data_IF_637399693290
#
_entry.id   IF_637399693290
#
_cell.length_a   1.000
_cell.length_b   1.000
_cell.length_c   1.000
_cell.angle_alpha   90.00
_cell.angle_beta   90.00
_cell.angle_gamma   90.00
#
_symmetry.space_group_name_H-M   'P 1'
#
loop_
_entity.id
_entity.type
_entity.pdbx_description
1 polymer ?
#
# COMPACT_ATOMS: atom_id res chain seq x y z
N UNK A 1 52.17 15.46 16.15
CA UNK A 1 51.18 16.02 15.96
C UNK A 1 50.51 16.39 17.36
N UNK A 2 49.81 17.97 17.06
CA UNK A 2 49.19 17.98 18.36
C UNK A 2 48.17 17.61 18.90
N UNK A 3 47.47 17.62 20.41
CA UNK A 3 46.14 16.85 20.58
C UNK A 3 44.96 17.44 19.72
N UNK A 4 45.15 18.67 19.60
CA UNK A 4 44.21 19.61 18.87
C UNK A 4 44.05 19.20 17.19
N UNK A 5 45.15 18.58 16.55
CA UNK A 5 44.94 17.43 15.33
C UNK A 5 44.52 16.31 15.01
N UNK A 6 45.31 15.55 16.24
CA UNK A 6 44.85 14.62 16.84
C UNK A 6 42.81 14.41 17.02
N UNK A 7 42.33 15.35 17.75
CA UNK A 7 41.12 15.25 17.80
C UNK A 7 40.16 15.93 16.41
N UNK A 8 40.50 16.59 15.81
CA UNK A 8 40.34 17.13 14.74
C UNK A 8 40.09 15.97 13.27
N UNK A 9 41.23 15.50 13.30
CA UNK A 9 41.06 14.15 12.65
C UNK A 9 40.31 13.23 13.20
N UNK A 10 40.10 12.48 13.92
CA UNK A 10 39.30 12.02 14.64
C UNK A 10 37.89 12.16 14.16
N UNK A 11 37.49 13.64 14.51
CA UNK A 11 35.99 14.32 14.10
C UNK A 11 36.30 14.02 12.43
N UNK A 12 36.64 14.32 11.73
CA UNK A 12 36.72 14.19 10.48
C UNK A 12 36.25 12.88 9.38
N UNK A 13 37.04 11.82 10.64
CA UNK A 13 37.37 10.09 10.37
C UNK A 13 35.48 9.62 10.45
N UNK A 14 35.25 10.56 11.89
CA UNK A 14 33.97 9.76 12.17
C UNK A 14 32.87 10.62 11.61
N UNK A 15 32.65 11.81 10.78
CA UNK A 15 31.54 12.60 9.98
C UNK A 15 31.92 11.26 8.65
N UNK A 16 32.93 10.95 8.16
CA UNK A 16 33.29 10.69 6.63
C UNK A 16 32.23 9.55 6.40
N UNK A 17 33.25 8.55 8.00
CA UNK A 17 32.65 7.21 8.36
C UNK A 17 30.68 7.58 8.07
N UNK A 18 30.22 8.15 8.99
CA UNK A 18 28.98 8.21 9.04
C UNK A 18 28.52 8.89 7.65
N UNK A 19 28.89 9.37 6.80
CA UNK A 19 28.75 9.97 5.56
C UNK A 19 28.05 8.59 4.71
N UNK A 20 29.66 7.15 4.47
CA UNK A 20 29.59 6.50 3.67
C UNK A 20 28.33 5.87 4.09
N UNK A 21 28.09 5.57 5.53
CA UNK A 21 27.05 4.44 5.93
C UNK A 21 25.86 4.65 5.76
N UNK A 22 25.61 5.66 5.63
CA UNK A 22 24.15 7.02 4.99
C UNK A 22 23.98 6.59 3.37
N UNK A 23 24.85 6.41 2.71
CA UNK A 23 24.82 6.40 1.64
C UNK A 23 24.68 4.71 1.61
N UNK A 24 25.17 3.96 2.09
CA UNK A 24 25.25 2.34 2.11
C UNK A 24 23.38 2.23 2.10
N UNK A 25 23.17 2.74 2.98
CA UNK A 25 22.34 2.33 3.79
C UNK A 25 21.01 2.69 2.50
N UNK A 26 21.19 4.03 1.92
CA UNK A 26 20.37 4.55 1.08
C UNK A 26 20.89 3.61 -0.39
N UNK A 27 21.52 2.86 -0.44
CA UNK A 27 21.62 2.06 -1.91
C UNK A 27 20.48 1.22 -1.23
N UNK A 28 21.35 0.53 -0.43
CA UNK A 28 20.07 -1.16 -0.47
C UNK A 28 18.77 -0.77 -0.38
N UNK A 29 18.48 0.69 0.29
CA UNK A 29 16.87 1.15 0.22
C UNK A 29 16.20 1.27 -1.23
N UNK A 30 17.46 1.49 -2.05
CA UNK A 30 16.94 1.62 -3.50
C UNK A 30 16.36 0.83 -4.02
N UNK A 31 18.06 -0.40 -3.70
CA UNK A 31 17.92 -1.55 -4.53
C UNK A 31 16.62 -2.12 -4.35
N UNK A 32 16.47 -2.51 -3.26
CA UNK A 32 14.49 -3.15 -2.60
C UNK A 32 13.76 -2.51 -3.03
N UNK A 33 14.02 -0.95 -3.21
CA UNK A 33 12.15 -0.23 -3.75
C UNK A 33 12.26 -0.50 -5.23
N UNK A 34 13.62 -0.38 -5.97
CA UNK A 34 13.17 -1.28 -7.89
C UNK A 34 13.02 -2.41 -7.60
N UNK A 35 13.38 -3.44 -6.81
CA UNK A 35 12.48 -4.64 -6.87
C UNK A 35 11.04 -4.78 -6.65
N UNK A 36 10.98 -4.42 -5.16
CA UNK A 36 9.12 -4.70 -5.28
C UNK A 36 8.88 -3.85 -5.82
N UNK A 37 8.89 -2.60 -7.02
CA UNK A 37 8.31 -1.91 -8.00
C UNK A 37 7.99 -2.94 -8.95
N UNK A 38 8.89 -3.58 -9.66
CA UNK A 38 8.75 -4.20 -10.59
C UNK A 38 7.94 -5.42 -10.26
N UNK A 39 7.88 -5.93 -8.88
CA UNK A 39 6.89 -6.96 -8.40
C UNK A 39 5.63 -6.20 -8.36
N UNK A 40 5.61 -5.02 -8.10
CA UNK A 40 4.62 -4.68 -7.84
C UNK A 40 3.62 -4.13 -9.12
N UNK A 41 4.44 -3.97 -10.33
CA UNK A 41 3.97 -4.11 -11.61
C UNK A 41 3.44 -5.16 -12.22
N UNK A 42 4.10 -6.84 -11.90
CA UNK A 42 3.41 -7.42 -11.81
C UNK A 42 2.47 -8.16 -11.06
N UNK A 43 2.37 -7.91 -10.27
CA UNK A 43 0.44 -7.36 -9.60
C UNK A 43 -0.24 -6.87 -10.12
N UNK A 44 -0.27 -5.83 -10.75
CA UNK A 44 -1.06 -4.50 -11.28
C UNK A 44 -1.76 -5.66 -12.45
N UNK A 45 -0.90 -6.32 -13.34
CA UNK A 45 -1.12 -6.84 -14.46
C UNK A 45 -2.00 -7.98 -14.21
N UNK A 46 -1.37 -8.66 -12.96
CA UNK A 46 -1.94 -10.43 -12.53
C UNK A 46 -3.45 -10.02 -11.88
N UNK A 47 -3.73 -8.92 -11.35
CA UNK A 47 -4.76 -8.48 -10.75
C UNK A 47 -5.93 -7.88 -12.23
N UNK A 48 -5.66 -7.21 -12.90
CA UNK A 48 -6.44 -7.07 -13.50
C UNK A 48 -7.20 -8.33 -14.85
N UNK A 49 -5.72 -9.26 -14.78
CA UNK A 49 -6.12 -10.50 -15.35
C UNK A 49 -7.38 -11.52 -14.47
N UNK A 50 -7.48 -10.91 -12.48
CA UNK A 50 -8.01 -11.89 -12.12
C UNK A 50 -9.18 -11.19 -11.97
N UNK A 51 -9.52 -10.01 -12.52
CA UNK A 51 -10.68 -9.38 -12.47
C UNK A 51 -11.32 -10.01 -13.65
N UNK A 52 -10.78 -9.34 -14.56
CA UNK A 52 -11.60 -9.83 -15.95
C UNK A 52 -11.72 -11.88 -15.73
N UNK A 53 -11.04 -12.55 -15.08
CA UNK A 53 -11.33 -13.88 -15.22
C UNK A 53 -12.63 -14.11 -14.16
N UNK A 54 -12.45 -13.30 -13.15
CA UNK A 54 -13.63 -13.78 -12.31
C UNK A 54 -15.05 -13.15 -13.18
N UNK A 55 -14.97 -11.88 -13.79
CA UNK A 55 -16.03 -11.51 -14.39
C UNK A 55 -16.63 -12.27 -15.56
N UNK A 56 -15.89 -12.81 -16.00
CA UNK A 56 -16.08 -14.07 -17.20
C UNK A 56 -16.22 -15.35 -16.41
N UNK A 57 -16.14 -15.33 -15.23
CA UNK A 57 -16.64 -16.91 -14.60
C UNK A 57 -15.49 -18.27 -14.97
N UNK A 58 -13.88 -17.43 -15.46
CA UNK A 58 -12.94 -18.39 -15.56
C UNK A 58 -11.70 -18.75 -14.65
N UNK A 59 -12.72 -19.89 -13.92
CA UNK A 59 -11.67 -20.19 -12.46
C UNK A 59 -10.69 -20.55 -12.34
N UNK A 60 -10.05 -21.72 -13.30
CA UNK A 60 -9.17 -22.07 -13.72
C UNK A 60 -7.59 -20.67 -13.78
N UNK A 61 -8.16 -19.81 -14.69
CA UNK A 61 -7.21 -18.92 -15.11
C UNK A 61 -7.33 -18.06 -13.43
N UNK A 62 -8.37 -17.98 -12.69
CA UNK A 62 -8.31 -16.76 -11.84
C UNK A 62 -7.59 -17.58 -10.59
N UNK A 63 -8.08 -18.94 -10.13
CA UNK A 63 -6.74 -19.56 -9.15
C UNK A 63 -5.43 -19.53 -9.55
N UNK A 64 -4.93 -19.46 -10.97
CA UNK A 64 -3.51 -19.28 -11.31
C UNK A 64 -2.99 -17.89 -11.27
N UNK A 65 -3.94 -16.69 -11.58
CA UNK A 65 -3.82 -15.43 -10.94
C UNK A 65 -4.00 -15.51 -9.50
N UNK A 66 -4.65 -16.07 -8.69
CA UNK A 66 -4.56 -15.69 -7.29
C UNK A 66 -3.14 -16.71 -6.76
N UNK A 67 -2.74 -17.33 -7.09
CA UNK A 67 -1.67 -18.22 -6.67
C UNK A 67 -0.58 -17.80 -6.66
N UNK A 68 -0.42 -16.57 -7.91
CA UNK A 68 0.77 -16.13 -8.47
C UNK A 68 1.06 -14.78 -7.70
N UNK A 69 -0.42 -13.82 -7.72
CA UNK A 69 -0.64 -12.66 -6.44
C UNK A 69 -0.23 -13.16 -4.92
N UNK A 70 -0.22 -14.22 -4.51
CA UNK A 70 -0.03 -14.47 -3.71
C UNK A 70 1.80 -14.94 -3.36
N UNK A 71 2.53 -15.73 -4.33
CA UNK A 71 3.46 -15.70 -4.67
C UNK A 71 4.19 -14.17 -4.58
N UNK A 72 3.77 -13.74 -5.46
CA UNK A 72 4.76 -11.96 -5.79
C UNK A 72 4.03 -11.21 -4.18
N UNK A 73 3.41 -11.31 -3.24
CA UNK A 73 3.06 -10.53 -2.41
C UNK A 73 4.02 -10.98 -1.31
N UNK A 74 4.20 -12.34 -1.07
CA UNK A 74 5.16 -13.20 -0.13
C UNK A 74 6.39 -12.60 -0.54
N UNK A 75 6.91 -12.64 -1.89
CA UNK A 75 8.28 -12.15 -2.17
C UNK A 75 8.61 -10.72 -1.83
N UNK A 76 7.33 -9.92 -1.89
CA UNK A 76 7.55 -8.29 -1.91
C UNK A 76 7.90 -8.27 -0.28
N UNK A 77 6.93 -9.37 0.69
CA UNK A 77 7.39 -8.84 2.07
C UNK A 77 8.72 -8.95 2.17
N UNK A 78 9.44 -10.23 1.92
CA UNK A 78 10.95 -10.59 2.23
C UNK A 78 11.87 -9.25 1.92
N UNK A 79 11.16 -8.58 1.25
CA UNK A 79 12.16 -7.21 0.72
C UNK A 79 12.01 -5.89 2.05
N UNK A 80 11.08 -6.13 2.68
CA UNK A 80 10.66 -5.37 3.48
C UNK A 80 11.01 -5.38 4.71
N UNK A 81 12.70 -5.30 4.50
CA UNK A 81 13.13 -5.25 5.97
C UNK A 81 13.58 -4.22 6.36
N UNK A 82 13.77 -3.90 7.83
CA UNK A 82 14.03 -2.79 8.94
C UNK A 82 14.77 -1.88 8.29
N UNK A 83 16.06 -2.04 7.68
CA UNK A 83 16.88 -1.26 6.58
C UNK A 83 16.66 -0.31 5.54
N UNK A 84 15.22 -1.09 5.02
CA UNK A 84 14.94 -0.57 3.45
C UNK A 84 13.90 0.61 3.81
N UNK A 85 13.11 0.63 4.87
CA UNK A 85 12.02 1.91 5.47
C UNK A 85 11.58 1.79 6.74
N UNK A 86 11.35 3.06 6.67
CA UNK A 86 10.56 3.20 8.17
C UNK A 86 9.50 2.09 8.63
N UNK A 87 10.11 2.21 10.33
CA UNK A 87 8.82 1.28 11.03
C UNK A 87 7.85 1.71 10.38
N UNK A 88 6.98 3.07 10.65
CA UNK A 88 5.55 3.37 10.21
C UNK A 88 5.42 2.66 8.90
N UNK A 89 6.19 3.21 7.73
CA UNK A 89 5.66 2.79 6.57
C UNK A 89 5.50 1.45 6.42
N UNK A 90 6.42 0.88 6.74
CA UNK A 90 6.71 -0.53 6.79
C UNK A 90 5.33 -1.42 7.71
N UNK A 91 4.82 -1.25 8.52
CA UNK A 91 3.76 -1.81 9.06
C UNK A 91 2.75 -1.11 8.38
N UNK A 92 2.59 0.00 7.51
CA UNK A 92 1.20 0.15 6.57
C UNK A 92 1.34 -0.77 5.44
N UNK A 93 2.23 -0.94 4.89
CA UNK A 93 2.75 -1.98 3.66
C UNK A 93 2.15 -2.79 3.68
N UNK A 94 2.53 -3.50 4.90
CA UNK A 94 1.78 -5.12 5.76
C UNK A 94 1.16 -5.39 5.71
N UNK A 95 0.14 -4.10 6.71
CA UNK A 95 -1.48 -3.91 6.67
C UNK A 95 -2.33 -4.01 5.66
N UNK A 96 -1.53 -3.34 4.45
CA UNK A 96 -2.35 -3.48 3.14
C UNK A 96 -2.06 -4.66 2.43
N UNK A 97 -0.80 -4.86 2.21
CA UNK A 97 -0.63 -6.43 1.75
C UNK A 97 -1.68 -7.67 2.30
N UNK A 98 -1.68 -7.64 3.60
CA UNK A 98 -2.50 -8.81 4.75
C UNK A 98 -3.38 -8.69 4.35
N UNK A 99 -4.41 -7.31 4.12
CA UNK A 99 -5.55 -7.45 3.46
C UNK A 99 -5.74 -8.41 2.24
N UNK A 100 -5.09 -7.55 1.51
CA UNK A 100 -5.10 -8.37 0.06
C UNK A 100 -4.85 -9.78 -0.21
N UNK A 101 -3.63 -10.21 0.66
CA UNK A 101 -3.58 -11.85 0.77
C UNK A 101 -4.78 -12.49 1.38
N UNK A 102 -5.67 -12.13 2.36
CA UNK A 102 -6.62 -12.37 3.51
C UNK A 102 -7.43 -12.47 2.31
N UNK A 103 -8.30 -11.24 1.08
CA UNK A 103 -9.04 -11.57 0.46
C UNK A 103 -8.49 -12.70 -0.71
N UNK A 104 -7.39 -12.93 -1.16
CA UNK A 104 -7.08 -13.82 -2.19
C UNK A 104 -7.12 -15.23 -1.60
N UNK A 105 -6.63 -15.50 -0.46
CA UNK A 105 -6.93 -16.73 0.22
C UNK A 105 -8.16 -16.92 0.37
N UNK A 106 -9.44 -16.61 0.72
CA UNK A 106 -10.62 -16.83 0.64
C UNK A 106 -11.08 -17.41 -0.61
N UNK A 107 -10.67 -16.98 -1.78
CA UNK A 107 -10.40 -17.81 -2.95
C UNK A 107 -10.22 -18.98 -2.73
N UNK A 108 -9.26 -19.32 -2.50
CA UNK A 108 -8.51 -20.09 -2.45
C UNK A 108 -9.10 -21.77 -1.72
N UNK A 109 -10.05 -21.11 -0.14
CA UNK A 109 -10.75 -22.01 0.33
C UNK A 109 -12.25 -21.84 0.36
N UNK A 110 -12.81 -21.17 -0.64
CA UNK A 110 -13.84 -21.17 -0.84
C UNK A 110 -14.70 -22.12 -1.42
N UNK A 111 -15.72 -22.99 -0.37
CA UNK A 111 -16.90 -24.02 -1.24
C UNK A 111 -18.32 -23.43 -1.22
N UNK A 112 -19.21 -24.03 -2.01
CA UNK A 112 -20.21 -23.24 -1.98
C UNK A 112 -21.14 -24.35 -1.87
N UNK A 113 -21.10 -26.01 -2.16
CA UNK A 113 -21.45 -26.91 -1.78
C UNK A 113 -22.29 -27.49 -3.15
N UNK A 114 -21.78 -27.02 -4.24
CA UNK A 114 -22.31 -27.74 -5.48
C UNK A 114 -21.34 -28.87 -6.27
N UNK A 115 -21.77 -29.28 -7.34
CA UNK A 115 -20.82 -30.39 -8.18
C UNK A 115 -20.36 -29.51 -9.39
N UNK A 116 -19.08 -30.28 -9.57
CA UNK A 116 -18.56 -29.86 -10.74
C UNK A 116 -18.14 -28.58 -11.33
N UNK A 117 -18.53 -28.38 -12.97
CA UNK A 117 -18.21 -27.14 -13.25
C UNK A 117 -19.03 -25.98 -12.55
N UNK A 118 -20.82 -26.39 -12.07
CA UNK A 118 -21.27 -25.46 -11.38
C UNK A 118 -21.08 -24.92 -10.22
N UNK A 119 -20.20 -25.90 -9.38
CA UNK A 119 -19.22 -25.35 -8.31
C UNK A 119 -18.19 -24.21 -8.59
N UNK A 120 -17.41 -24.17 -9.66
CA UNK A 120 -16.37 -23.63 -9.98
C UNK A 120 -17.09 -21.96 -10.07
N UNK A 121 -18.03 -22.31 -11.00
CA UNK A 121 -19.26 -21.21 -11.53
C UNK A 121 -19.73 -20.25 -10.25
N UNK A 122 -20.04 -21.08 -9.29
CA UNK A 122 -20.69 -20.63 -7.67
C UNK A 122 -19.54 -19.97 -7.39
N UNK A 123 -18.53 -20.42 -6.57
CA UNK A 123 -17.17 -20.16 -6.28
C UNK A 123 -17.00 -18.32 -6.88
N UNK A 124 -16.72 -18.59 -8.41
CA UNK A 124 -16.56 -17.21 -8.75
C UNK A 124 -17.62 -16.08 -8.19
N UNK A 125 -19.05 -16.52 -8.98
CA UNK A 125 -19.86 -15.26 -8.46
C UNK A 125 -20.01 -14.89 -7.21
N UNK A 126 -19.94 -16.04 -6.03
CA UNK A 126 -19.47 -15.53 -4.48
C UNK A 126 -18.70 -14.69 -4.13
N UNK A 127 -17.56 -15.16 -4.70
CA UNK A 127 -16.02 -14.17 -4.80
C UNK A 127 -16.76 -13.07 -5.12
N UNK A 128 -16.92 -12.85 -6.11
CA UNK A 128 -17.25 -11.29 -6.48
C UNK A 128 -18.24 -10.89 -6.15
N UNK A 129 -19.61 -10.78 -5.46
CA UNK A 129 -20.50 -10.34 -4.84
C UNK A 129 -20.03 -10.19 -3.43
N UNK A 130 -19.44 -10.94 -2.68
CA UNK A 130 -18.99 -11.24 -0.71
C UNK A 130 -17.57 -10.45 -0.65
N UNK A 131 -16.54 -10.63 -1.32
CA UNK A 131 -15.27 -10.71 -1.00
C UNK A 131 -14.33 -9.75 -1.65
N UNK A 132 -14.59 -10.05 -3.14
CA UNK A 132 -14.08 -8.36 -4.58
C UNK A 132 -14.31 -7.36 -3.96
N UNK A 133 -14.35 -6.57 -3.04
CA UNK A 133 -15.32 -5.26 -2.98
C UNK A 133 -14.69 -3.82 -3.78
N UNK A 134 -15.00 -3.09 -4.09
CA UNK A 134 -15.24 -1.81 -5.19
C UNK A 134 -15.28 -0.50 -4.10
N UNK A 135 -14.15 0.02 -4.22
CA UNK A 135 -14.33 1.59 -3.64
C UNK A 135 -14.55 2.63 -4.29
N UNK A 136 -15.72 3.24 -3.92
CA UNK A 136 -16.39 4.64 -4.54
C UNK A 136 -15.30 5.69 -4.80
N UNK A 137 -14.72 6.03 -6.00
CA UNK A 137 -13.96 7.02 -6.21
C UNK A 137 -14.23 8.01 -6.82
N UNK A 138 -15.34 7.99 -7.30
CA UNK A 138 -16.29 9.68 -7.82
C UNK A 138 -17.47 9.24 -7.94
N UNK A 139 -18.23 10.02 -8.04
CA UNK A 139 -19.89 9.90 -8.55
C UNK A 139 -20.52 8.80 -8.89
N UNK A 140 -19.58 8.20 -9.93
CA UNK A 140 -20.45 7.21 -10.71
C UNK A 140 -19.34 6.28 -11.09
N UNK A 141 -18.05 6.44 -10.43
CA UNK A 141 -17.28 5.60 -10.33
C UNK A 141 -16.52 4.76 -9.31
N UNK A 142 -16.63 3.64 -9.63
CA UNK A 142 -15.41 2.37 -8.30
C UNK A 142 -14.67 1.76 -8.81
N UNK A 143 -14.20 1.42 -8.04
CA UNK A 143 -12.63 0.83 -8.31
C UNK A 143 -12.23 -0.36 -7.59
N UNK A 144 -11.19 -1.84 -7.84
CA UNK A 144 -11.31 -2.54 -6.65
C UNK A 144 -10.20 -1.89 -6.17
N UNK A 145 -10.38 -2.78 -4.87
CA UNK A 145 -9.49 -2.65 -3.35
C UNK A 145 -8.60 -2.87 -4.17
N UNK A 146 -8.05 -4.09 -4.83
CA UNK A 146 -6.54 -4.77 -5.34
C UNK A 146 -6.36 -3.27 -5.89
N UNK A 147 -6.73 -2.75 -6.83
CA UNK A 147 -5.47 -2.53 -7.54
C UNK A 147 -5.30 -0.95 -7.12
N UNK A 148 -6.77 0.09 -6.39
CA UNK A 148 -5.78 0.71 -4.68
C UNK A 148 -4.72 0.92 -4.22
N UNK A 149 -4.75 -0.75 -4.27
CA UNK A 149 -3.95 -1.25 -2.87
C UNK A 149 -2.56 -1.09 -3.60
N UNK A 150 -2.02 -1.79 -5.06
CA UNK A 150 -1.17 -1.98 -5.46
C UNK A 150 -0.76 -0.25 -5.77
N UNK A 151 -1.44 0.47 -6.45
CA UNK A 151 -0.97 2.03 -6.35
C UNK A 151 -0.50 2.81 -5.26
N UNK A 152 -1.11 2.32 -4.44
CA UNK A 152 -0.82 3.17 -3.01
C UNK A 152 0.80 2.22 -2.47
N UNK A 153 0.73 0.99 -2.59
CA UNK A 153 2.07 0.20 -2.41
C UNK A 153 2.82 0.82 -3.36
N UNK A 154 2.56 1.31 -4.37
CA UNK A 154 3.67 1.68 -5.22
C UNK A 154 4.47 2.92 -4.92
N UNK A 155 3.54 3.66 -4.83
CA UNK A 155 3.39 5.40 -4.34
C UNK A 155 4.14 5.20 -2.86
N UNK A 156 4.09 4.73 -2.30
CA UNK A 156 4.59 3.86 -0.80
C UNK A 156 6.28 3.57 -1.12
N UNK A 157 6.14 2.66 -1.70
CA UNK A 157 7.44 1.95 -2.42
C UNK A 157 8.32 3.60 -2.82
N UNK A 158 7.87 3.97 -3.68
CA UNK A 158 8.51 5.08 -4.71
C UNK A 158 9.16 6.45 -3.73
N UNK A 159 8.33 7.08 -3.04
CA UNK A 159 8.46 8.12 -2.63
C UNK A 159 8.78 7.72 -0.77
N UNK A 160 9.80 9.28 -0.28
CA UNK A 160 9.96 9.17 0.69
C UNK A 160 8.57 10.01 1.76
N UNK A 161 8.65 9.56 2.80
CA UNK A 161 7.38 9.63 3.84
C UNK A 161 6.14 9.23 3.34
N UNK A 162 5.13 8.71 4.25
CA UNK A 162 3.72 7.81 4.13
C UNK A 162 3.10 9.39 3.62
N UNK A 163 2.78 10.31 3.93
CA UNK A 163 2.03 11.07 3.40
C UNK A 163 2.20 11.42 2.19
N UNK A 164 2.89 11.77 1.57
CA UNK A 164 2.73 12.37 0.17
C UNK A 164 3.04 11.15 -0.46
N UNK A 165 3.28 10.03 -0.26
CA UNK A 165 2.56 8.90 -1.09
C UNK A 165 1.65 8.64 -1.25
N UNK A 166 0.52 8.70 -0.10
CA UNK A 166 -0.97 8.51 0.45
C UNK A 166 -1.55 9.63 -0.64
N UNK A 167 -0.95 10.67 -0.46
CA UNK A 167 -2.05 11.72 -1.30
C UNK A 167 -1.82 11.69 -2.40
N UNK A 168 -0.79 11.03 -3.07
CA UNK A 168 -0.20 11.11 -4.49
C UNK A 168 -1.15 10.08 -5.12
N UNK A 169 -1.40 8.81 -4.45
CA UNK A 169 -2.21 7.84 -4.85
C UNK A 169 -3.67 8.19 -5.01
N UNK A 170 -4.10 8.98 -3.97
CA UNK A 170 -5.50 9.45 -4.06
C UNK A 170 -5.38 10.48 -4.79
N UNK A 171 -4.84 11.15 -5.43
CA UNK A 171 -5.06 12.38 -6.37
C UNK A 171 -5.21 11.49 -7.95
N UNK A 172 -4.73 10.39 -8.40
CA UNK A 172 -5.34 9.55 -8.94
C UNK A 172 -6.54 9.22 -9.39
N UNK A 173 -7.15 8.77 -7.97
CA UNK A 173 -8.66 7.84 -7.68
C UNK A 173 -9.40 9.03 -7.95
N UNK A 174 -9.32 10.59 -6.92
CA UNK A 174 -10.21 11.38 -6.85
C UNK A 174 -9.21 13.17 -7.02
N UNK A 175 -9.77 13.71 -8.23
CA UNK A 175 -9.03 14.90 -7.94
C UNK A 175 -9.81 15.46 -7.33
N UNK A 176 -10.86 15.53 -6.41
CA UNK A 176 -11.93 16.49 -6.21
C UNK A 176 -11.68 16.25 -4.74
N UNK A 177 -11.09 15.36 -4.42
CA UNK A 177 -10.63 14.96 -2.58
C UNK A 177 -12.04 14.82 -1.76
N UNK A 178 -12.88 14.90 -2.66
CA UNK A 178 -14.34 14.43 -1.70
C UNK A 178 -14.63 12.84 -1.21
N UNK A 179 -13.71 11.57 -2.31
CA UNK A 179 -13.93 10.54 -2.03
C UNK A 179 -12.51 10.15 -1.07
N UNK A 180 -11.42 10.93 -0.54
CA UNK A 180 -10.49 10.95 -0.45
C UNK A 180 -10.14 10.21 1.15
N UNK A 181 -11.86 10.51 2.29
CA UNK A 181 -11.92 9.84 3.18
C UNK A 181 -12.53 8.48 3.08
N UNK A 182 -13.15 8.74 1.92
CA UNK A 182 -13.99 7.16 1.49
C UNK A 182 -13.12 6.03 1.09
N UNK A 183 -12.14 6.40 0.63
CA UNK A 183 -11.17 5.66 -0.51
C UNK A 183 -10.29 5.16 1.50
N UNK A 184 -9.45 5.96 1.94
CA UNK A 184 -8.62 5.46 2.65
C UNK A 184 -9.27 4.44 3.98
N UNK A 185 -10.88 5.03 4.41
CA UNK A 185 -11.96 4.07 5.39
C UNK A 185 -12.28 3.18 5.03
N UNK A 186 -11.86 2.62 3.32
CA UNK A 186 -12.50 1.19 2.52
C UNK A 186 -11.57 0.52 2.46
N UNK A 187 -9.74 0.89 2.45
CA UNK A 187 -9.09 0.52 1.48
C UNK A 187 -9.05 -0.81 2.52
N UNK A 188 -8.94 -1.10 3.55
CA UNK A 188 -8.84 -2.08 4.65
C UNK A 188 -10.06 -2.53 5.26
N UNK A 189 -10.50 -3.63 5.38
CA UNK A 189 -11.50 -4.42 5.58
C UNK A 189 -11.88 -4.60 7.26
N UNK A 190 -12.23 -4.10 7.85
CA UNK A 190 -12.32 -4.35 9.53
C UNK A 190 -11.27 -5.88 10.33
N UNK A 191 -12.17 -6.84 9.19
CA UNK A 191 -11.76 -8.11 9.86
C UNK A 191 -10.45 -8.76 9.41
N UNK A 192 -9.70 -7.55 8.76
CA UNK A 192 -8.43 -7.56 8.63
C UNK A 192 -7.13 -6.92 9.64
N UNK A 193 -8.11 -6.18 10.61
CA UNK A 193 -7.63 -5.98 12.01
C UNK A 193 -7.40 -6.84 13.02
N UNK A 194 -8.33 -7.75 12.79
CA UNK A 194 -8.86 -8.76 13.64
C UNK A 194 -8.09 -10.26 13.27
N UNK A 195 -7.90 -10.50 15.46
CA UNK A 195 -6.82 -11.56 15.54
C UNK A 195 -7.84 -13.10 14.79
N UNK A 196 -7.25 -14.01 14.02
CA UNK A 196 -8.35 -14.90 13.96
C UNK A 196 -7.57 -16.03 12.67
N UNK A 197 -6.85 -15.57 11.37
CA UNK A 197 -6.40 -15.85 10.34
C UNK A 197 -5.53 -17.11 10.42
N UNK A 198 -5.37 -18.01 10.34
CA UNK A 198 -4.72 -18.86 11.19
C UNK A 198 -3.26 -19.30 10.29
N UNK A 199 -3.35 -19.16 8.70
CA UNK A 199 -2.29 -19.34 7.95
C UNK A 199 -1.33 -17.96 7.74
N UNK A 200 -1.75 -16.60 8.18
CA UNK A 200 -1.35 -15.49 8.14
C UNK A 200 -1.29 -14.54 9.59
N UNK A 201 -0.83 -15.16 10.51
CA UNK A 201 -1.09 -14.82 12.24
C UNK A 201 -0.09 -13.95 12.37
N UNK A 202 1.68 -14.31 11.69
CA UNK A 202 2.63 -13.40 11.65
C UNK A 202 2.71 -12.17 10.98
N UNK A 203 2.08 -12.23 9.71
CA UNK A 203 1.91 -11.12 9.32
C UNK A 203 1.26 -9.92 10.16
N UNK A 204 -0.34 -10.40 10.32
CA UNK A 204 -1.11 -9.42 11.13
C UNK A 204 -0.28 -8.59 11.83
N UNK A 205 0.66 -9.74 13.02
CA UNK A 205 0.99 -9.15 14.15
C UNK A 205 2.10 -7.59 13.82
N UNK A 206 2.80 -8.30 12.42
CA UNK A 206 3.69 -7.29 11.81
C UNK A 206 2.75 -5.60 11.63
N UNK A 207 1.99 -5.60 11.19
CA UNK A 207 0.82 -4.54 10.76
C UNK A 207 0.57 -3.50 11.50
N UNK A 208 -0.63 -2.42 11.03
CA UNK A 208 -0.89 -1.68 12.05
C UNK A 208 -2.49 -1.99 12.63
N UNK A 209 -2.53 -1.72 14.25
CA UNK A 209 -4.34 -2.19 14.42
C UNK A 209 -4.93 -0.95 14.03
N UNK A 210 -6.00 -1.13 13.73
CA UNK A 210 -6.87 -0.56 13.47
C UNK A 210 -6.96 0.91 14.41
N UNK A 211 -6.52 1.20 15.51
CA UNK A 211 -6.02 2.33 16.11
C UNK A 211 -5.21 2.89 15.80
N UNK A 212 -4.24 2.85 15.55
CA UNK A 212 -2.99 2.74 14.58
C UNK A 212 -3.03 3.70 13.36
N UNK A 213 -4.14 2.86 12.27
CA UNK A 213 -4.89 3.14 10.76
C UNK A 213 -5.39 4.26 11.31
N UNK A 214 -6.35 4.23 11.61
CA UNK A 214 -7.34 5.42 12.44
C UNK A 214 -6.75 6.79 12.15
N UNK A 215 -5.33 6.50 13.25
CA UNK A 215 -5.37 7.63 13.44
C UNK A 215 -3.87 8.51 12.52
N UNK A 216 -3.36 7.72 11.59
CA UNK A 216 -2.76 7.79 10.67
C UNK A 216 -3.81 8.59 9.64
N UNK A 217 -4.70 7.67 8.92
CA UNK A 217 -5.77 8.50 7.77
C UNK A 217 -6.04 9.68 8.32
N UNK A 218 -6.97 10.10 9.71
CA UNK A 218 -7.01 11.36 9.93
C UNK A 218 -5.62 12.44 9.74
N UNK A 219 -4.52 11.53 10.23
CA UNK A 219 -2.98 12.88 10.32
C UNK A 219 -3.30 12.96 8.51
N UNK A 220 -3.41 12.49 8.21
CA UNK A 220 -2.99 12.53 6.29
C UNK A 220 -3.95 13.37 5.70
N UNK A 221 -5.56 13.50 6.25
CA UNK A 221 -6.28 14.37 5.77
C UNK A 221 -6.30 15.39 6.23
N UNK A 222 -5.95 15.62 7.87
CA UNK A 222 -5.66 16.83 8.64
C UNK A 222 -4.48 18.08 7.55
N UNK A 223 -3.39 16.97 7.36
CA UNK A 223 -2.19 17.96 6.31
C UNK A 223 -2.65 18.67 5.19
N UNK A 224 -3.67 17.94 4.61
CA UNK A 224 -4.20 18.48 3.33
C UNK A 224 -4.85 19.40 3.25
N UNK A 225 -5.94 19.18 4.19
CA UNK A 225 -6.86 20.46 4.92
C UNK A 225 -5.92 22.15 5.09
N UNK A 226 -4.49 22.00 5.48
CA UNK A 226 -3.92 23.00 6.48
C UNK A 226 -3.18 23.46 4.57
N UNK A 227 -2.78 22.06 4.30
CA UNK A 227 -2.25 23.23 2.87
C UNK A 227 -3.10 23.82 1.58
N UNK A 228 -4.50 23.19 1.70
CA UNK A 228 -5.11 24.02 0.79
C UNK A 228 -5.64 25.37 1.48
N UNK A 229 -5.28 25.43 2.75
CA UNK A 229 -5.81 26.94 3.33
C UNK A 229 -4.80 27.71 3.06
N UNK A 230 -3.67 27.17 3.48
CA UNK A 230 -2.63 28.54 2.73
C UNK A 230 -2.26 28.37 1.57
N UNK A 231 -2.63 27.89 0.96
CA UNK A 231 -2.75 28.06 -0.64
C UNK A 231 -3.48 29.11 -1.15
N UNK A 232 -5.01 29.07 -0.60
CA UNK A 232 -5.74 30.28 -0.82
C UNK A 232 -5.37 31.65 0.06
N UNK A 233 -5.30 31.94 1.43
CA UNK A 233 -5.00 32.76 1.67
C UNK A 233 -3.91 33.27 0.83
N UNK A 234 -2.21 33.36 0.19
CA UNK A 234 -1.48 32.92 -0.40
C UNK A 234 -2.04 33.79 -1.58
N UNK A 235 -3.05 33.56 -2.54
CA UNK A 235 -3.74 33.56 -3.65
C UNK A 235 -4.53 35.00 -3.34
N UNK A 236 -5.33 34.85 -2.39
CA UNK A 236 -6.00 35.50 -1.85
C UNK A 236 -5.04 37.13 -1.73
N UNK A 237 -3.70 37.23 -0.88
CA UNK A 237 -3.11 38.06 -0.63
C UNK A 237 -2.36 38.90 -1.83
N UNK A 238 -1.79 37.58 -2.67
CA UNK A 238 -1.51 38.25 -4.34
C UNK A 238 -2.41 39.41 -5.37
N UNK A 239 -3.68 39.03 -4.55
CA UNK A 239 -4.72 39.86 -5.38
C UNK A 239 -4.95 41.39 -4.59
N UNK A 240 -4.45 41.26 -3.72
CA UNK A 240 -4.79 42.41 -2.93
C UNK A 240 -3.65 43.49 -2.81
N UNK A 241 -2.89 42.71 -3.68
CA UNK A 241 -1.36 43.40 -3.98
C UNK A 241 -1.05 44.05 -5.62
N UNK A 242 -1.74 43.37 -6.11
CA UNK A 242 -2.57 43.87 -7.59
C UNK A 242 -3.32 44.45 -8.15
N UNK A 243 -4.34 45.28 -7.06
CA UNK A 243 -5.36 46.46 -7.07
C UNK A 243 -4.80 47.29 -5.76
#
# INVERSE_FOLDING_TARGET
>A
MSISETIIFGAISSLIATIIWVVVINLYEFSASKKITFLLQECDSSTRLLLNSIRYIHYSVALTQVEKLMSLYLQIYSYLKPINFSSKKRKLIKSIMFNMIRVLNIFKNLDVGYEGDRELEARCKSYNIKYLYEIKTGENSEESFLLISISFLQELTNRFGINKAILRSLQYFDRTNVFHKNILDSLIEVNSFSEGFSLNYFMNKEGLTENEYEKLTKKILKIKATKNSKRIFTTAKRRKHEN
#
